data_IF_318929225963
#
_entry.id   IF_318929225963
#
_cell.length_a   1.000
_cell.length_b   1.000
_cell.length_c   1.000
_cell.angle_alpha   90.00
_cell.angle_beta   90.00
_cell.angle_gamma   90.00
#
_symmetry.space_group_name_H-M   'P 1'
#
loop_
_entity.id
_entity.type
_entity.pdbx_description
1 polymer ?
#
# COMPACT_ATOMS: atom_id res chain seq x y z
N UNK A 1 10.29 14.82 -13.04
CA UNK A 1 9.39 13.95 -13.57
C UNK A 1 7.86 14.33 -13.43
N UNK A 2 6.69 14.68 -13.74
CA UNK A 2 5.63 14.81 -13.64
C UNK A 2 4.96 13.81 -12.89
N UNK A 3 4.19 13.75 -11.60
CA UNK A 3 3.62 13.07 -11.02
C UNK A 3 2.48 12.28 -11.44
N UNK A 4 1.48 12.76 -12.70
CA UNK A 4 0.87 12.01 -13.52
C UNK A 4 1.88 11.12 -14.51
N UNK A 5 2.93 11.31 -15.45
CA UNK A 5 3.56 9.99 -15.47
C UNK A 5 3.99 8.99 -14.52
N UNK A 6 4.39 9.56 -13.56
CA UNK A 6 4.70 8.64 -12.34
C UNK A 6 3.75 7.40 -12.30
N UNK A 7 1.82 8.31 -12.30
CA UNK A 7 1.16 7.20 -11.95
C UNK A 7 0.99 6.53 -12.86
N UNK A 8 1.32 6.50 -14.09
CA UNK A 8 0.76 5.60 -15.64
C UNK A 8 1.46 5.00 -15.29
N UNK A 9 2.99 4.94 -14.93
CA UNK A 9 3.91 3.92 -14.87
C UNK A 9 3.77 2.96 -14.16
N UNK A 10 3.23 3.09 -12.69
CA UNK A 10 2.66 2.38 -11.65
C UNK A 10 1.42 1.53 -11.85
N UNK A 11 0.55 2.20 -12.82
CA UNK A 11 -0.63 1.53 -13.44
C UNK A 11 -1.33 0.02 -13.27
N UNK A 12 -0.42 -0.06 -14.50
CA UNK A 12 -0.19 -1.88 -14.27
C UNK A 12 -0.14 -2.38 -13.55
N UNK A 13 0.64 -2.66 -12.32
CA UNK A 13 1.13 -3.11 -11.43
C UNK A 13 0.10 -2.85 -10.14
N UNK A 14 -0.70 -1.48 -10.09
CA UNK A 14 -1.85 -1.55 -9.31
C UNK A 14 -3.02 -2.12 -9.78
N UNK A 15 -3.35 -1.96 -11.17
CA UNK A 15 -4.24 -2.78 -11.76
C UNK A 15 -4.54 -4.12 -11.41
N UNK A 16 -3.17 -5.13 -11.30
CA UNK A 16 -3.00 -6.32 -10.74
C UNK A 16 -2.95 -6.85 -9.77
N UNK A 17 -2.55 -5.83 -8.88
CA UNK A 17 -2.97 -6.15 -7.71
C UNK A 17 -4.77 -6.15 -7.24
N UNK A 18 -5.33 -5.27 -7.73
CA UNK A 18 -7.05 -4.85 -8.08
C UNK A 18 -7.64 -6.23 -8.06
N UNK A 19 -7.14 -6.57 -9.14
CA UNK A 19 -7.66 -8.03 -9.73
C UNK A 19 -7.20 -9.20 -9.33
N UNK A 20 -6.42 -9.13 -8.29
CA UNK A 20 -5.50 -10.21 -7.69
C UNK A 20 -6.83 -10.23 -6.34
N UNK A 21 -6.71 -9.01 -5.85
CA UNK A 21 -7.87 -9.12 -4.42
C UNK A 21 -9.22 -9.34 -4.63
N UNK A 22 -9.39 -8.69 -5.76
CA UNK A 22 -11.18 -8.64 -6.40
C UNK A 22 -11.56 -10.21 -6.37
N UNK A 23 -10.36 -11.24 -6.98
CA UNK A 23 -10.72 -12.86 -7.25
C UNK A 23 -10.53 -13.29 -6.53
N UNK A 24 -10.01 -12.69 -4.85
CA UNK A 24 -9.93 -13.24 -3.41
C UNK A 24 -10.25 -12.53 -2.43
N UNK A 25 -11.48 -12.42 -2.16
CA UNK A 25 -11.89 -11.00 -1.09
C UNK A 25 -11.88 -11.65 0.05
N UNK A 26 -11.33 -11.23 1.47
CA UNK A 26 -11.34 -11.75 2.60
C UNK A 26 -12.92 -10.82 3.14
N UNK A 27 -12.65 -11.09 4.15
CA UNK A 27 -14.17 -10.89 5.19
C UNK A 27 -13.16 -9.38 6.48
N UNK A 28 -13.72 -8.43 6.84
CA UNK A 28 -13.09 -7.53 7.61
C UNK A 28 -12.98 -8.36 8.99
N UNK A 29 -11.79 -7.89 8.99
CA UNK A 29 -10.80 -8.40 10.97
C UNK A 29 -9.66 -9.62 10.05
N UNK A 30 -9.97 -10.34 9.15
CA UNK A 30 -9.95 -11.61 8.02
C UNK A 30 -9.14 -10.79 6.77
N UNK A 31 -8.16 -9.52 6.89
CA UNK A 31 -7.71 -9.30 5.39
C UNK A 31 -6.08 -9.89 5.16
N UNK A 32 -5.91 -11.44 6.06
CA UNK A 32 -4.43 -11.66 5.93
C UNK A 32 -3.65 -11.71 4.58
N UNK A 33 -4.34 -12.23 3.56
CA UNK A 33 -3.76 -12.55 2.16
C UNK A 33 -3.82 -11.02 1.39
N UNK A 34 -4.47 -9.91 1.41
CA UNK A 34 -4.74 -8.70 1.22
C UNK A 34 -3.98 -7.67 1.94
N UNK A 35 -3.80 -7.58 2.98
CA UNK A 35 -2.98 -7.05 3.69
C UNK A 35 -1.21 -7.68 3.44
N UNK A 36 -0.93 -8.96 3.12
CA UNK A 36 0.48 -9.27 2.77
C UNK A 36 0.58 -9.17 1.21
N UNK A 37 -0.23 -9.00 0.40
CA UNK A 37 -0.09 -8.70 -1.16
C UNK A 37 0.17 -7.08 -0.87
N UNK A 38 -0.72 -6.38 -0.33
CA UNK A 38 -0.59 -4.57 -0.04
C UNK A 38 1.26 -4.73 0.14
N UNK A 39 1.59 -5.29 1.58
CA UNK A 39 2.93 -5.55 1.96
C UNK A 39 4.11 -5.85 0.86
N UNK A 40 3.51 -6.46 0.17
CA UNK A 40 4.81 -7.26 -1.04
C UNK A 40 4.70 -6.08 -2.02
N UNK A 41 3.72 -5.72 -2.71
CA UNK A 41 3.68 -4.36 -3.73
C UNK A 41 4.71 -2.89 -3.24
N UNK A 42 4.54 -2.95 -1.70
CA UNK A 42 5.21 -1.55 -1.21
C UNK A 42 6.94 -1.84 -0.47
N UNK A 43 7.09 -3.53 -0.14
CA UNK A 43 8.41 -3.86 -0.53
C UNK A 43 9.28 -3.61 -1.37
N UNK A 44 10.30 -2.51 -1.69
CA UNK A 44 11.05 -2.57 -2.51
C UNK A 44 10.96 -1.19 -2.74
N UNK A 45 9.77 -0.24 -2.41
CA UNK A 45 9.98 1.47 -2.82
C UNK A 45 10.89 1.28 -1.58
N UNK A 46 11.99 2.75 -2.04
CA UNK A 46 13.32 3.14 -0.94
C UNK A 46 12.36 3.82 -0.10
N UNK A 47 12.89 4.34 1.04
CA UNK A 47 12.55 5.00 2.11
C UNK A 47 11.40 4.77 2.63
N UNK A 48 11.02 3.50 2.57
CA UNK A 48 9.19 3.48 3.35
C UNK A 48 10.09 2.72 4.54
N UNK A 49 9.18 2.73 5.59
CA UNK A 49 9.54 2.23 6.89
C UNK A 49 7.76 1.55 6.49
N UNK A 50 7.59 0.09 7.00
CA UNK A 50 6.10 -0.64 6.57
C UNK A 50 6.06 -1.28 8.41
N UNK A 51 5.01 -0.75 8.81
CA UNK A 51 4.41 -1.72 10.26
C UNK A 51 3.42 -2.68 9.66
N UNK A 52 3.48 -3.46 10.12
CA UNK A 52 2.06 -4.59 9.79
C UNK A 52 1.64 -5.48 10.92
N UNK A 53 0.45 -5.69 10.97
CA UNK A 53 -0.42 -6.12 11.91
C UNK A 53 -1.03 -4.76 13.09
N UNK A 54 -1.16 -3.75 12.60
CA UNK A 54 -1.73 -2.39 13.04
C UNK A 54 -3.71 -2.93 13.47
N UNK A 55 -4.08 -3.12 13.99
CA UNK A 55 -5.42 -3.64 14.84
C UNK A 55 -5.75 -4.75 14.25
N UNK A 56 -4.77 -5.59 14.20
CA UNK A 56 -4.62 -6.81 13.31
C UNK A 56 -4.00 -7.30 12.14
N UNK A 57 -4.78 -7.04 11.24
CA UNK A 57 -3.90 -7.10 9.85
C UNK A 57 -3.78 -5.77 8.80
N UNK A 58 -4.48 -4.33 9.77
CA UNK A 58 -3.66 -2.77 8.82
C UNK A 58 -2.25 -2.66 8.60
N UNK A 59 -1.91 -2.15 8.13
CA UNK A 59 -0.53 -1.36 7.61
C UNK A 59 -0.33 -0.58 7.44
N UNK A 60 0.57 0.00 8.15
CA UNK A 60 0.84 1.77 7.45
C UNK A 60 2.53 1.29 7.39
N UNK A 61 2.67 2.42 6.02
CA UNK A 61 3.82 2.55 5.50
C UNK A 61 4.11 4.12 5.37
N UNK A 62 5.06 4.54 5.83
CA UNK A 62 5.73 6.16 6.36
C UNK A 62 6.76 6.29 5.43
N UNK A 63 7.14 6.75 4.37
CA UNK A 63 7.45 7.80 3.84
C UNK A 63 8.66 8.94 4.42
N UNK A 64 9.89 8.30 4.37
CA UNK A 64 10.74 9.54 5.07
C UNK A 64 11.63 9.91 4.39
N UNK A 65 11.19 11.37 4.00
CA UNK A 65 11.75 12.15 3.18
C UNK A 65 13.39 13.31 3.17
N UNK A 66 13.82 12.83 4.68
CA UNK A 66 15.34 13.67 4.99
C UNK A 66 14.63 14.78 5.15
N UNK A 67 14.33 15.52 5.34
CA UNK A 67 13.63 16.94 5.01
C UNK A 67 12.03 17.08 6.17
N UNK A 68 12.42 18.21 6.57
CA UNK A 68 11.47 19.07 7.55
C UNK A 68 10.06 19.58 6.93
N UNK A 69 9.31 19.16 7.22
CA UNK A 69 7.66 19.47 6.45
C UNK A 69 6.90 19.21 7.16
N UNK A 70 5.41 19.29 6.33
CA UNK A 70 3.91 18.79 7.22
C UNK A 70 4.15 17.58 6.69
N UNK A 71 3.82 16.36 7.53
CA UNK A 71 2.76 15.41 7.02
C UNK A 71 1.34 15.13 6.35
N UNK A 72 1.49 14.16 5.88
CA UNK A 72 -0.13 14.05 5.19
C UNK A 72 0.10 12.72 5.10
N UNK A 73 -1.23 12.10 5.59
CA UNK A 73 -1.55 10.73 5.55
C UNK A 73 -2.75 10.46 4.39
N UNK A 74 -2.82 9.23 3.84
CA UNK A 74 -3.99 8.90 2.74
C UNK A 74 -3.76 7.64 3.54
N UNK A 75 -5.03 7.22 3.39
CA UNK A 75 -5.60 5.74 4.02
C UNK A 75 -6.76 5.45 2.78
N UNK A 76 -6.47 4.30 2.72
CA UNK A 76 -7.43 3.17 1.94
C UNK A 76 -8.03 2.05 3.10
N UNK A 77 -8.48 1.29 2.47
CA UNK A 77 -9.42 -0.11 3.29
C UNK A 77 -9.12 -0.95 2.46
N UNK A 78 -9.03 -2.37 3.08
CA UNK A 78 -8.39 -3.62 2.56
C UNK A 78 -10.01 -4.57 2.18
N UNK A 79 -10.72 -4.32 3.56
CA UNK A 79 -12.47 -4.82 3.20
C UNK A 79 -13.22 -4.55 2.04
#
# INVERSE_FOLDING_TARGET
MDIADAVKRVTPVVTQLRHDIHAHPELGFEEVETARRVVACLSGLANLTIETGVARTGVVATLNADRAGPTIALRAELD
#
